data_IF_281748086672
#
_entry.id   IF_281748086672
#
_cell.length_a   1.000
_cell.length_b   1.000
_cell.length_c   1.000
_cell.angle_alpha   90.00
_cell.angle_beta   90.00
_cell.angle_gamma   90.00
#
_symmetry.space_group_name_H-M   'P 1'
#
loop_
_entity.id
_entity.type
_entity.pdbx_description
1 polymer ?
#
# COMPACT_ATOMS: atom_id res chain seq x y z
N UNK A 1 -15.62 -23.21 10.53
CA UNK A 1 -15.15 -23.80 8.48
C UNK A 1 -13.68 -23.65 7.75
N UNK A 2 -13.02 -24.76 7.58
CA UNK A 2 -11.18 -24.40 7.54
C UNK A 2 -11.17 -23.46 6.14
N UNK A 3 -10.26 -22.71 5.87
CA UNK A 3 -10.35 -22.48 4.44
C UNK A 3 -9.81 -23.42 3.76
N UNK A 4 -11.00 -23.56 2.45
CA UNK A 4 -10.80 -24.40 1.42
C UNK A 4 -9.04 -24.72 0.88
N UNK A 5 -8.41 -25.62 0.91
CA UNK A 5 -6.83 -26.01 0.59
C UNK A 5 -6.69 -25.76 -1.00
N UNK A 6 -7.91 -26.06 -1.71
CA UNK A 6 -8.04 -25.27 -3.37
C UNK A 6 -9.02 -24.88 -3.41
N UNK A 7 -8.97 -23.77 -3.60
CA UNK A 7 -9.99 -22.35 -3.91
C UNK A 7 -9.17 -21.12 -4.86
N UNK A 8 -10.09 -20.09 -5.82
CA UNK A 8 -11.20 -19.98 -6.22
C UNK A 8 -11.79 -20.47 -7.69
N UNK A 9 -12.69 -21.11 -7.33
CA UNK A 9 -13.22 -21.76 -8.43
C UNK A 9 -12.42 -22.48 -9.59
N UNK A 10 -11.85 -23.72 -9.35
CA UNK A 10 -11.92 -24.45 -10.22
C UNK A 10 -9.69 -24.42 -10.28
N UNK A 11 -9.63 -24.75 -9.27
CA UNK A 11 -8.36 -24.23 -9.04
C UNK A 11 -7.03 -23.05 -9.85
N UNK A 12 -7.25 -22.15 -9.74
CA UNK A 12 -6.73 -21.18 -10.45
C UNK A 12 -5.20 -20.01 -9.62
N UNK A 13 -6.09 -21.05 -8.25
CA UNK A 13 -4.74 -20.94 -7.21
C UNK A 13 -4.73 -22.09 -6.50
N UNK A 14 -3.52 -22.65 -6.50
CA UNK A 14 -3.24 -24.29 -5.67
C UNK A 14 -1.88 -24.00 -5.27
N UNK A 15 -2.07 -23.32 -3.76
CA UNK A 15 -1.00 -23.00 -2.93
C UNK A 15 0.01 -24.19 -2.24
N UNK A 16 -0.72 -25.36 -2.61
CA UNK A 16 0.01 -26.65 -2.17
C UNK A 16 1.54 -27.22 -3.03
N UNK A 17 0.41 -26.84 -4.53
CA UNK A 17 1.58 -27.37 -5.75
C UNK A 17 2.35 -26.01 -5.98
N UNK A 18 2.20 -25.04 -5.54
CA UNK A 18 2.60 -23.68 -5.71
C UNK A 18 2.83 -23.15 -7.42
N UNK A 19 1.53 -23.40 -7.49
CA UNK A 19 0.83 -22.69 -8.99
C UNK A 19 -0.46 -21.78 -9.07
N UNK A 20 0.05 -20.73 -9.64
CA UNK A 20 -1.33 -19.42 -9.92
C UNK A 20 -1.38 -19.72 -11.49
N UNK A 21 -2.84 -19.56 -11.73
CA UNK A 21 -3.33 -19.81 -13.23
C UNK A 21 -2.99 -17.92 -14.04
N UNK A 22 -2.95 -18.54 -14.84
CA UNK A 22 -2.42 -16.62 -15.68
C UNK A 22 -3.66 -16.15 -15.71
N UNK A 23 -5.05 -16.65 -15.81
CA UNK A 23 -6.18 -16.34 -16.04
C UNK A 23 -6.61 -15.19 -14.68
N UNK A 24 -5.83 -15.09 -13.75
CA UNK A 24 -6.59 -13.87 -12.75
C UNK A 24 -5.79 -13.09 -13.28
N UNK A 25 -4.98 -12.84 -13.78
CA UNK A 25 -4.36 -11.53 -14.38
C UNK A 25 -4.53 -10.83 -15.63
N UNK A 26 -5.57 -11.82 -16.58
CA UNK A 26 -5.81 -11.15 -18.01
C UNK A 26 -7.44 -11.73 -18.24
N UNK A 27 -8.48 -12.20 -16.97
CA UNK A 27 -9.63 -12.31 -17.20
C UNK A 27 -10.74 -11.33 -16.66
N UNK A 28 -11.56 -11.01 -17.63
CA UNK A 28 -12.22 -9.50 -17.17
C UNK A 28 -12.97 -9.73 -16.36
N UNK A 29 -14.15 -11.07 -16.11
CA UNK A 29 -14.91 -11.28 -15.37
C UNK A 29 -14.62 -11.93 -14.16
N UNK A 30 -13.33 -12.29 -13.75
CA UNK A 30 -12.87 -12.43 -12.75
C UNK A 30 -12.28 -10.65 -12.09
N UNK A 31 -12.00 -10.27 -12.93
CA UNK A 31 -11.45 -8.42 -12.57
C UNK A 31 -12.95 -7.66 -12.45
N UNK A 32 -14.37 -8.03 -12.83
CA UNK A 32 -15.13 -7.48 -12.83
C UNK A 32 -15.66 -8.58 -10.87
N UNK A 33 -15.42 -9.17 -10.85
CA UNK A 33 -15.37 -10.23 -9.19
C UNK A 33 -14.36 -9.55 -7.97
N UNK A 34 -13.38 -9.23 -9.05
CA UNK A 34 -12.49 -8.60 -7.77
C UNK A 34 -13.00 -6.72 -7.26
N UNK A 35 -13.55 -6.39 -8.30
CA UNK A 35 -14.09 -5.27 -7.61
C UNK A 35 -15.09 -4.66 -6.96
N UNK A 36 -16.27 -6.21 -6.57
CA UNK A 36 -17.27 -6.13 -5.91
C UNK A 36 -16.70 -6.99 -4.48
N UNK A 37 -16.06 -8.17 -4.66
CA UNK A 37 -15.74 -8.85 -3.55
C UNK A 37 -14.15 -8.60 -2.97
N UNK A 38 -13.28 -7.58 -3.86
CA UNK A 38 -11.72 -7.74 -2.95
C UNK A 38 -12.10 -5.91 -2.44
N UNK A 39 -11.84 -4.97 -3.49
CA UNK A 39 -11.93 -3.78 -3.65
C UNK A 39 -13.47 -2.64 -2.55
N UNK A 40 -14.32 -3.19 -2.91
CA UNK A 40 -15.41 -2.84 -2.30
C UNK A 40 -15.47 -3.15 -0.89
N UNK A 41 -14.81 -4.13 -0.62
CA UNK A 41 -14.90 -4.84 1.00
C UNK A 41 -13.46 -4.58 1.43
N UNK A 42 -12.34 -4.75 1.13
CA UNK A 42 -10.97 -4.20 1.74
C UNK A 42 -10.85 -3.12 1.80
N UNK A 43 -9.66 -2.77 3.11
CA UNK A 43 -9.63 -1.54 3.57
C UNK A 43 -7.94 -0.91 2.33
N UNK A 44 -8.37 0.12 2.27
CA UNK A 44 -7.85 1.32 1.17
C UNK A 44 -7.06 2.31 1.09
N UNK A 45 -6.00 2.24 0.49
CA UNK A 45 -5.48 3.87 1.36
C UNK A 45 -5.67 4.87 0.45
N UNK A 46 -6.44 5.61 0.50
CA UNK A 46 -6.83 7.27 0.28
C UNK A 46 -5.69 8.31 -0.27
N UNK A 47 -5.29 8.73 1.43
CA UNK A 47 -4.03 9.50 0.86
C UNK A 47 -3.12 10.12 2.61
N UNK A 48 -2.68 11.47 2.36
CA UNK A 48 -2.84 11.85 3.72
C UNK A 48 -3.00 12.96 4.10
N UNK A 49 -2.96 13.16 5.42
CA UNK A 49 -3.73 14.00 6.12
C UNK A 49 -3.09 15.88 5.79
N UNK A 50 -1.84 15.81 5.65
CA UNK A 50 -1.07 16.91 5.20
C UNK A 50 -1.20 17.31 3.93
N UNK A 51 -2.15 16.58 2.69
CA UNK A 51 -2.49 16.97 1.59
C UNK A 51 -3.87 18.06 1.83
N UNK A 52 -4.24 17.98 2.75
CA UNK A 52 -5.73 18.71 3.30
C UNK A 52 -5.10 19.01 4.60
N UNK A 53 -4.43 20.12 5.05
CA UNK A 53 -3.89 20.41 6.33
C UNK A 53 -4.87 21.82 6.44
N UNK A 54 -5.40 22.27 6.10
CA UNK A 54 -6.91 23.40 6.30
C UNK A 54 -8.24 22.80 5.80
N UNK A 55 -9.17 23.54 6.89
CA UNK A 55 -10.47 23.17 6.29
C UNK A 55 -10.65 23.79 5.03
N UNK A 56 -11.56 23.04 4.03
CA UNK A 56 -11.92 23.12 2.93
C UNK A 56 -11.03 22.57 1.97
N UNK A 57 -9.92 22.20 2.31
CA UNK A 57 -8.91 21.74 1.55
C UNK A 57 -9.03 20.17 0.92
N UNK A 58 -9.05 19.79 -0.28
CA UNK A 58 -9.27 18.57 -0.83
C UNK A 58 -8.25 17.69 -1.75
N UNK A 59 -8.25 16.49 -1.50
CA UNK A 59 -7.57 15.83 -2.65
C UNK A 59 -8.68 14.52 -3.17
N UNK A 60 -8.56 14.66 -4.46
CA UNK A 60 -9.11 13.41 -5.24
C UNK A 60 -8.50 11.99 -5.32
N UNK A 61 -8.88 11.30 -4.64
CA UNK A 61 -7.88 9.92 -4.76
C UNK A 61 -9.03 8.78 -5.82
N UNK A 62 -8.61 7.64 -5.26
CA UNK A 62 -9.37 6.24 -6.01
C UNK A 62 -9.40 5.23 -5.17
N UNK A 63 -10.54 4.34 -5.21
CA UNK A 63 -10.28 3.39 -4.47
C UNK A 63 -10.77 2.15 -5.47
N UNK A 64 -10.25 1.25 -5.71
CA UNK A 64 -10.42 0.52 -6.95
C UNK A 64 -10.60 1.95 -7.94
N UNK A 65 -11.92 0.76 -9.20
CA UNK A 65 -12.02 2.13 -10.17
C UNK A 65 -12.72 3.54 -9.60
N UNK A 66 -13.86 3.11 -8.57
CA UNK A 66 -14.08 4.94 -8.04
C UNK A 66 -13.09 5.97 -7.82
N UNK A 67 -13.92 6.92 -8.21
CA UNK A 67 -13.30 8.33 -7.70
C UNK A 67 -13.81 8.71 -6.34
N UNK A 68 -13.04 9.32 -5.23
CA UNK A 68 -13.43 9.70 -4.12
C UNK A 68 -13.04 11.04 -4.03
N UNK A 69 -13.30 11.90 -2.69
CA UNK A 69 -12.90 13.02 -2.77
C UNK A 69 -12.12 13.19 -1.20
N UNK A 70 -11.45 13.17 -1.32
CA UNK A 70 -10.84 13.23 0.49
C UNK A 70 -10.86 14.46 0.87
N UNK A 71 -11.82 15.37 2.22
CA UNK A 71 -11.62 16.47 2.43
C UNK A 71 -11.60 16.34 3.99
N UNK A 72 -10.85 17.91 4.40
CA UNK A 72 -11.13 18.46 5.56
C UNK A 72 -12.38 19.51 5.75
N UNK A 73 -13.17 18.81 6.53
CA UNK A 73 -14.31 20.47 6.35
C UNK A 73 -14.63 21.28 7.55
N UNK A 74 -15.35 21.94 7.45
CA UNK A 74 -15.23 23.44 8.23
C UNK A 74 -14.87 23.68 9.55
N UNK A 75 -15.13 22.39 9.72
CA UNK A 75 -15.26 21.66 11.52
C UNK A 75 -14.11 21.19 11.75
N UNK A 76 -13.32 21.31 10.42
CA UNK A 76 -11.95 20.46 10.60
C UNK A 76 -11.58 18.88 10.45
N UNK A 77 -12.79 18.18 10.56
CA UNK A 77 -13.18 16.33 10.51
C UNK A 77 -12.61 16.55 9.04
N UNK A 78 -12.25 15.01 8.68
CA UNK A 78 -11.61 13.96 7.64
C UNK A 78 -12.98 13.43 7.26
N UNK A 79 -13.30 13.63 5.69
CA UNK A 79 -13.93 12.91 5.02
C UNK A 79 -13.75 12.30 3.82
N UNK A 80 -14.13 11.11 3.65
CA UNK A 80 -14.33 10.71 2.09
C UNK A 80 -15.42 9.89 0.94
N UNK A 81 -15.33 10.90 0.48
CA UNK A 81 -17.13 10.98 -0.47
C UNK A 81 -16.66 10.40 -1.63
N UNK A 82 -17.30 9.50 -2.18
CA UNK A 82 -17.91 9.24 -3.72
C UNK A 82 -17.97 10.04 -4.59
N UNK A 83 -16.87 10.60 -5.52
CA UNK A 83 -17.36 11.53 -6.12
C UNK A 83 -17.89 11.44 -7.36
N UNK A 84 -19.31 11.50 -6.95
CA UNK A 84 -20.26 10.43 -7.87
C UNK A 84 -21.66 11.62 -7.51
N UNK A 85 -22.34 12.97 -8.83
CA UNK A 85 -23.41 13.16 -8.10
C UNK A 85 -24.38 12.67 -7.92
N UNK A 86 -25.18 12.75 -7.12
CA UNK A 86 -26.59 11.81 -6.47
C UNK A 86 -27.22 12.15 -7.40
N UNK A 87 -27.25 13.03 -8.26
CA UNK A 87 -28.46 13.31 -9.52
C UNK A 87 -28.32 12.33 -10.72
N UNK A 88 -27.13 12.57 -11.31
CA UNK A 88 -27.20 12.03 -12.29
C UNK A 88 -25.36 11.71 -12.67
N UNK A 89 -24.96 11.46 -12.05
CA UNK A 89 -23.56 10.78 -11.79
C UNK A 89 -22.29 11.80 -11.99
N UNK A 90 -22.34 12.72 -12.84
CA UNK A 90 -21.56 13.72 -12.93
C UNK A 90 -20.41 13.69 -11.63
N UNK A 91 -19.05 13.80 -11.86
CA UNK A 91 -18.12 13.74 -10.93
C UNK A 91 -18.19 15.26 -10.46
N UNK A 92 -18.25 15.31 -9.08
CA UNK A 92 -18.36 16.78 -8.51
C UNK A 92 -17.40 17.38 -8.29
N UNK A 93 -16.12 16.82 -8.01
CA UNK A 93 -14.90 17.43 -8.08
C UNK A 93 -14.35 16.66 -9.22
N UNK A 94 -13.64 17.98 -9.93
CA UNK A 94 -12.75 17.75 -11.38
C UNK A 94 -11.50 18.01 -11.49
N UNK A 95 -11.10 18.74 -9.90
CA UNK A 95 -9.25 19.19 -9.65
C UNK A 95 -8.75 18.16 -8.91
N UNK A 96 -7.70 17.51 -8.60
CA UNK A 96 -6.95 17.22 -8.14
C UNK A 96 -6.85 16.83 -6.86
N UNK A 97 -6.43 18.13 -6.58
CA UNK A 97 -6.56 19.20 -5.26
C UNK A 97 -7.11 20.28 -5.02
N UNK A 98 -6.95 21.17 -3.83
CA UNK A 98 -7.30 22.14 -3.92
C UNK A 98 -8.11 22.68 -2.51
N UNK A 99 -8.93 23.91 -2.40
CA UNK A 99 -9.59 24.36 -1.55
C UNK A 99 -11.11 24.92 -2.06
N UNK A 100 -12.02 24.52 -1.35
CA UNK A 100 -13.48 24.83 -1.57
C UNK A 100 -14.55 24.97 -0.49
N UNK A 101 -15.45 25.66 -0.36
CA UNK A 101 -16.44 25.90 0.76
C UNK A 101 -16.80 25.11 0.30
N UNK A 102 -17.41 24.71 -0.81
CA UNK A 102 -18.84 23.70 -1.19
C UNK A 102 -18.10 23.59 -2.62
N UNK A 103 -19.04 21.95 -2.40
CA UNK A 103 -18.72 21.40 -3.79
C UNK A 103 -20.05 21.52 -4.82
N UNK A 104 -19.57 22.19 -6.35
CA UNK A 104 -21.07 22.20 -7.19
C UNK A 104 -20.68 22.04 -8.11
N UNK A 105 -22.01 20.80 -8.74
CA UNK A 105 -21.42 19.82 -9.69
C UNK A 105 -22.04 20.71 -10.87
N UNK A 106 -21.18 20.48 -11.71
CA UNK A 106 -21.04 21.48 -12.91
C UNK A 106 -22.35 21.09 -14.50
N UNK A 107 -23.14 19.95 -13.80
CA UNK A 107 -23.80 19.35 -14.93
C UNK A 107 -25.12 20.57 -14.77
N UNK A 108 -25.92 19.87 -13.33
CA UNK A 108 -27.06 20.68 -13.16
C UNK A 108 -26.96 21.74 -11.85
N UNK A 109 -25.96 22.25 -10.61
CA UNK A 109 -25.73 22.93 -9.81
C UNK A 109 -26.15 22.45 -9.13
N UNK A 110 -26.31 20.97 -8.69
CA UNK A 110 -26.50 20.86 -7.03
C UNK A 110 -25.45 20.77 -6.35
N UNK A 111 -24.97 21.24 -5.53
CA UNK A 111 -24.53 21.82 -4.33
C UNK A 111 -23.99 21.37 -3.02
N UNK A 112 -22.88 20.87 -2.67
CA UNK A 112 -22.19 20.03 -1.04
C UNK A 112 -21.67 20.62 -0.54
N UNK A 113 -21.89 20.89 0.58
CA UNK A 113 -21.08 21.40 1.77
C UNK A 113 -19.81 20.02 2.29
N UNK A 114 -18.70 20.40 2.66
CA UNK A 114 -17.60 19.59 2.71
C UNK A 114 -18.17 18.44 3.66
N UNK A 115 -18.86 18.57 4.39
CA UNK A 115 -19.16 17.01 4.99
C UNK A 115 -20.33 16.65 4.03
N UNK A 116 -20.48 16.21 2.66
CA UNK A 116 -20.92 15.37 2.10
C UNK A 116 -22.83 16.21 2.05
N UNK A 117 -23.51 16.99 2.32
CA UNK A 117 -24.75 17.66 2.89
C UNK A 117 -25.24 17.87 1.51
N UNK A 118 -26.23 17.70 0.89
CA UNK A 118 -26.80 18.21 -0.19
C UNK A 118 -27.45 19.87 0.27
N UNK A 119 -26.68 20.99 -0.06
CA UNK A 119 -27.38 22.46 0.36
C UNK A 119 -27.71 23.31 -0.87
N UNK A 120 -27.63 22.78 -2.22
CA UNK A 120 -27.51 23.47 -3.30
C UNK A 120 -28.61 22.88 -3.98
N UNK A 121 -29.82 23.06 -4.90
CA UNK A 121 -30.74 22.81 -5.61
C UNK A 121 -31.04 23.78 -6.44
N UNK A 122 -30.93 23.91 -7.82
CA UNK A 122 -31.31 25.16 -8.48
C UNK A 122 -33.26 24.96 -8.57
N UNK A 123 -33.73 25.86 -8.96
CA UNK A 123 -35.37 25.68 -9.11
C UNK A 123 -35.90 24.71 -8.39
N UNK A 124 -35.22 24.51 -7.46
CA UNK A 124 -35.89 23.94 -6.16
C UNK A 124 -37.26 24.08 -5.59
N UNK A 125 -38.07 24.96 -5.65
CA UNK A 125 -39.34 25.50 -5.70
C UNK A 125 -40.30 25.43 -6.72
N UNK A 126 -39.61 25.31 -7.95
CA UNK A 126 -40.43 25.83 -9.03
C UNK A 126 -40.73 24.44 -9.63
N UNK A 127 -39.50 23.38 -10.09
CA UNK A 127 -39.14 22.12 -10.38
C UNK A 127 -39.62 20.64 -9.42
N UNK A 128 -39.17 21.30 -8.08
CA UNK A 128 -39.11 20.09 -7.44
C UNK A 128 -40.21 20.67 -6.44
N UNK A 129 -41.38 21.82 -6.16
CA UNK A 129 -42.30 22.06 -5.24
C UNK A 129 -42.06 22.02 -4.50
N UNK A 130 -40.81 21.94 -3.86
CA UNK A 130 -40.20 22.39 -2.54
C UNK A 130 -40.63 20.39 -1.86
N UNK A 131 -40.15 20.03 -2.49
CA UNK A 131 -40.41 18.31 -1.91
C UNK A 131 -39.54 17.56 -1.45
N UNK A 132 -38.30 17.33 -2.13
CA UNK A 132 -36.63 16.95 -2.53
C UNK A 132 -36.84 17.20 -1.19
N UNK A 133 -36.52 15.68 -0.12
CA UNK A 133 -36.12 15.63 0.70
C UNK A 133 -34.35 15.60 0.76
N UNK A 134 -33.64 16.46 0.88
CA UNK A 134 -32.14 16.59 0.53
C UNK A 134 -31.19 15.95 1.22
N UNK A 135 -31.86 15.85 2.64
CA UNK A 135 -30.93 14.78 3.56
C UNK A 135 -30.86 13.13 3.31
N UNK A 136 -31.57 12.91 1.86
CA UNK A 136 -31.53 11.24 1.44
C UNK A 136 -30.58 11.42 0.38
N UNK A 137 -30.12 12.75 -0.23
CA UNK A 137 -29.10 12.71 -1.07
C UNK A 137 -28.28 13.57 -1.12
N UNK A 138 -27.31 13.71 -0.06
CA UNK A 138 -26.28 13.93 0.78
C UNK A 138 -25.16 13.19 -0.64
N UNK A 139 -23.35 12.95 -0.49
CA UNK A 139 -22.79 12.42 -1.12
C UNK A 139 -22.55 11.29 0.02
N UNK A 140 -22.46 10.03 -1.03
CA UNK A 140 -21.83 8.77 -0.59
C UNK A 140 -20.83 8.97 0.52
N UNK A 141 -20.70 8.59 1.20
CA UNK A 141 -19.56 8.48 2.22
C UNK A 141 -19.10 7.17 2.39
N UNK A 142 -18.16 7.18 2.12
CA UNK A 142 -17.53 5.53 2.84
C UNK A 142 -17.57 4.97 4.04
N UNK A 143 -18.13 3.32 4.34
CA UNK A 143 -18.43 3.18 5.10
C UNK A 143 -17.77 3.30 6.81
N UNK A 144 -16.24 3.41 6.74
CA UNK A 144 -15.00 3.47 7.61
C UNK A 144 -13.81 4.15 7.17
N UNK A 145 -13.87 5.12 7.82
CA UNK A 145 -12.27 5.37 7.71
C UNK A 145 -11.73 5.65 9.10
N UNK A 146 -10.40 5.43 8.97
CA UNK A 146 -9.18 5.64 9.71
C UNK A 146 -8.05 6.60 9.51
N UNK A 147 -8.22 7.39 10.49
CA UNK A 147 -6.50 8.32 10.46
C UNK A 147 -5.46 8.02 11.12
N UNK A 148 -4.45 7.56 10.39
CA UNK A 148 -3.42 6.48 11.52
C UNK A 148 -2.24 6.74 10.71
N UNK A 149 -1.29 7.31 12.19
CA UNK A 149 0.35 8.18 11.75
C UNK A 149 -0.07 8.99 10.35
N UNK A 150 -1.09 9.71 10.44
CA UNK A 150 -1.08 10.68 8.93
C UNK A 150 -1.39 10.34 7.74
N UNK A 151 -1.98 8.60 7.82
CA UNK A 151 -2.42 8.00 6.54
C UNK A 151 -3.52 8.17 6.89
N UNK A 152 -4.44 8.18 5.52
CA UNK A 152 -6.30 7.95 5.44
C UNK A 152 -6.22 6.51 5.00
N UNK A 153 -7.06 5.64 5.67
CA UNK A 153 -7.49 4.87 5.09
C UNK A 153 -8.68 4.52 5.03
N UNK A 154 -9.62 4.09 4.43
CA UNK A 154 -11.29 3.71 4.26
C UNK A 154 -11.44 2.47 3.32
N UNK A 155 -12.78 2.03 3.49
CA UNK A 155 -13.56 0.90 2.85
C UNK A 155 -15.53 0.86 3.07
N UNK A 156 -15.65 0.61 1.70
CA UNK A 156 -16.70 0.77 1.55
C UNK A 156 -17.48 -0.23 2.22
N UNK A 157 -17.08 -1.28 2.69
CA UNK A 157 -18.13 -2.10 3.88
C UNK A 157 -18.30 -1.96 5.21
N UNK A 158 -19.25 -1.78 5.78
CA UNK A 158 -19.67 -1.22 7.20
C UNK A 158 -19.08 -2.54 7.88
N UNK A 159 -19.10 -3.66 7.48
CA UNK A 159 -18.97 -5.13 8.26
C UNK A 159 -17.23 -5.20 8.27
N UNK A 160 -16.55 -4.36 7.20
CA UNK A 160 -14.92 -4.75 7.92
C UNK A 160 -14.83 -4.74 9.30
N UNK A 161 -13.77 -5.26 9.81
CA UNK A 161 -13.05 -4.90 10.95
C UNK A 161 -12.56 -3.60 11.07
N UNK A 162 -12.71 -3.05 11.98
CA UNK A 162 -11.45 -1.74 12.59
C UNK A 162 -10.13 -1.87 11.98
N UNK A 163 -9.59 -0.80 11.12
CA UNK A 163 -8.32 -0.74 10.64
C UNK A 163 -7.25 -1.59 11.32
N UNK A 164 -7.20 -0.81 12.56
CA UNK A 164 -5.75 -1.35 13.44
C UNK A 164 -5.96 -3.35 13.56
N UNK A 165 -7.40 -4.06 13.40
CA UNK A 165 -7.46 -4.75 13.66
C UNK A 165 -7.63 -5.87 12.39
N UNK A 166 -8.06 -5.09 11.03
CA UNK A 166 -7.15 -5.59 9.97
C UNK A 166 -5.63 -5.30 9.78
N UNK A 167 -4.90 -4.59 10.16
CA UNK A 167 -3.74 -5.06 10.30
C UNK A 167 -3.21 -5.91 11.01
N UNK A 168 -3.84 -6.20 12.34
CA UNK A 168 -3.03 -6.62 13.56
C UNK A 168 -1.38 -6.49 13.77
N UNK A 169 -0.95 -7.82 13.82
CA UNK A 169 0.26 -7.81 14.06
C UNK A 169 1.05 -7.30 13.18
N UNK A 170 0.88 -6.86 11.84
CA UNK A 170 1.78 -6.20 10.68
C UNK A 170 1.79 -4.78 11.37
N UNK A 171 1.21 -4.28 12.24
CA UNK A 171 1.48 -2.94 12.52
C UNK A 171 2.73 -2.29 12.93
N UNK A 172 3.32 -3.02 13.30
CA UNK A 172 4.73 -2.50 14.18
C UNK A 172 5.76 -2.52 12.36
N UNK A 173 5.46 -3.18 11.44
CA UNK A 173 6.21 -2.94 9.95
C UNK A 173 5.71 -2.06 9.65
N UNK A 174 4.32 -1.42 9.04
CA UNK A 174 3.91 -0.36 8.15
C UNK A 174 4.71 0.73 9.41
N UNK A 175 4.42 0.78 10.98
CA UNK A 175 4.86 2.06 11.75
C UNK A 175 6.53 2.20 10.98
N UNK A 176 7.33 1.04 11.01
CA UNK A 176 8.62 1.37 10.33
C UNK A 176 8.90 2.35 9.30
N UNK A 177 7.43 2.55 8.35
CA UNK A 177 7.80 3.29 7.04
C UNK A 177 6.66 4.72 7.64
N UNK A 178 5.47 4.48 8.95
CA UNK A 178 5.00 5.84 8.86
C UNK A 178 5.24 6.55 10.00
N UNK A 179 6.25 6.32 10.88
CA UNK A 179 6.72 6.78 11.70
C UNK A 179 7.86 7.78 11.66
N UNK A 180 8.54 8.98 12.13
CA UNK A 180 9.08 9.46 11.61
C UNK A 180 10.75 9.07 12.04
N UNK A 181 11.65 9.54 11.67
CA UNK A 181 13.27 8.66 11.13
C UNK A 181 13.74 8.49 12.13
N UNK A 182 13.24 9.54 13.73
CA UNK A 182 14.44 9.11 14.90
C UNK A 182 13.29 8.26 15.64
N UNK A 183 12.34 7.67 15.26
CA UNK A 183 11.09 6.40 15.86
C UNK A 183 9.87 6.93 16.73
N UNK A 184 9.51 8.42 16.52
CA UNK A 184 8.32 9.20 16.96
C UNK A 184 7.50 8.75 16.18
N UNK A 185 6.30 8.77 16.64
CA UNK A 185 4.69 8.51 16.18
C UNK A 185 4.51 9.15 15.57
N UNK A 186 4.34 8.67 14.04
CA UNK A 186 3.71 9.55 12.95
C UNK A 186 4.90 10.60 12.54
N UNK A 187 4.16 12.45 12.53
CA UNK A 187 5.33 12.86 11.94
C UNK A 187 5.56 13.02 10.67
N UNK A 188 5.14 12.21 9.58
CA UNK A 188 5.34 12.26 8.28
C UNK A 188 4.96 13.69 7.48
N UNK A 189 4.88 13.77 6.49
CA UNK A 189 4.30 14.75 5.42
C UNK A 189 4.75 13.97 3.95
N UNK A 190 4.04 14.56 2.91
CA UNK A 190 3.69 13.81 1.98
C UNK A 190 4.83 15.13 0.90
N UNK A 191 6.15 14.92 0.45
CA UNK A 191 6.90 15.53 -0.16
C UNK A 191 6.90 16.42 -1.26
N UNK A 192 6.12 17.39 -1.93
CA UNK A 192 5.83 17.90 -3.21
C UNK A 192 4.59 17.76 -3.64
N UNK A 193 4.08 16.47 -3.71
CA UNK A 193 3.07 16.03 -4.20
C UNK A 193 3.14 14.45 -4.32
N UNK A 194 2.13 13.80 -5.16
CA UNK A 194 2.36 12.74 -6.02
C UNK A 194 2.44 12.55 -7.17
N UNK A 195 3.18 11.46 -7.93
CA UNK A 195 3.25 10.68 -9.24
C UNK A 195 1.91 9.86 -9.72
N UNK A 196 1.68 10.16 -10.89
CA UNK A 196 0.74 9.01 -11.39
C UNK A 196 0.85 8.66 -12.60
N UNK A 197 1.40 7.58 -13.04
CA UNK A 197 1.45 6.90 -14.35
C UNK A 197 0.58 5.99 -14.45
N UNK A 198 0.21 5.39 -16.04
CA UNK A 198 -0.06 4.02 -16.22
C UNK A 198 0.86 3.26 -16.59
N UNK A 199 0.62 1.98 -16.43
CA UNK A 199 1.55 0.72 -17.27
C UNK A 199 0.21 -0.12 -17.56
N UNK A 200 0.74 -0.80 -19.18
CA UNK A 200 -0.19 -1.84 -19.66
C UNK A 200 -0.31 -3.65 -18.86
N UNK A 201 -0.44 -3.32 -17.39
CA UNK A 201 -0.34 -4.64 -16.78
C UNK A 201 -1.78 -4.81 -16.02
N UNK A 202 -2.04 -6.18 -14.96
CA UNK A 202 -2.06 -6.13 -14.26
C UNK A 202 -2.02 -5.87 -12.76
N UNK A 203 -2.90 -5.34 -11.71
CA UNK A 203 -2.46 -4.42 -10.63
C UNK A 203 -2.06 -5.71 -9.77
N UNK A 204 -1.95 -6.89 -9.80
CA UNK A 204 -1.38 -7.82 -9.09
C UNK A 204 0.16 -8.18 -9.73
N UNK A 205 0.23 -7.78 -10.81
CA UNK A 205 2.19 -7.99 -11.16
C UNK A 205 3.06 -6.91 -10.01
N UNK A 206 2.94 -5.43 -10.01
CA UNK A 206 3.14 -4.53 -9.26
C UNK A 206 3.06 -5.14 -7.30
N UNK A 207 1.62 -5.20 -7.04
CA UNK A 207 1.28 -5.97 -6.13
C UNK A 207 2.44 -7.08 -5.35
N UNK A 208 2.58 -8.09 -6.25
CA UNK A 208 3.24 -9.57 -5.95
C UNK A 208 4.65 -8.94 -5.51
N UNK A 209 5.07 -8.18 -6.91
CA UNK A 209 6.36 -7.76 -6.80
C UNK A 209 6.71 -6.52 -5.61
N UNK A 210 6.10 -5.74 -4.80
CA UNK A 210 6.15 -5.44 -3.48
C UNK A 210 6.05 -6.37 -2.46
N UNK A 211 5.28 -7.30 -2.57
CA UNK A 211 4.88 -8.00 -1.66
C UNK A 211 6.19 -8.57 -1.08
N UNK A 212 7.14 -9.22 -1.75
CA UNK A 212 8.61 -9.41 -1.48
C UNK A 212 9.63 -9.86 -2.69
N UNK A 213 9.41 -9.79 -3.69
CA UNK A 213 10.16 -10.51 -5.30
C UNK A 213 11.24 -9.96 -4.67
N UNK A 214 12.38 -10.91 -3.91
CA UNK A 214 13.54 -10.07 -4.29
C UNK A 214 14.65 -10.87 -5.09
N UNK A 215 13.99 -12.36 -5.69
CA UNK A 215 14.70 -12.54 -7.15
C UNK A 215 14.84 -11.68 -8.43
N UNK A 216 13.85 -10.51 -8.41
CA UNK A 216 14.48 -9.75 -9.78
C UNK A 216 15.25 -8.82 -9.77
N UNK A 217 16.14 -8.96 -8.45
CA UNK A 217 16.84 -7.76 -8.23
C UNK A 217 17.85 -7.82 -9.73
N UNK A 218 17.79 -9.09 -10.47
CA UNK A 218 19.00 -9.24 -11.66
C UNK A 218 18.62 -7.94 -12.92
N UNK A 219 17.08 -7.72 -12.88
CA UNK A 219 16.64 -6.46 -13.14
C UNK A 219 17.15 -5.42 -12.90
N UNK A 220 17.82 -5.03 -11.98
CA UNK A 220 18.12 -3.77 -11.58
C UNK A 220 19.74 -3.69 -11.28
N UNK A 221 20.37 -4.54 -12.24
CA UNK A 221 21.71 -4.73 -12.47
C UNK A 221 22.22 -3.40 -13.55
N UNK A 222 21.55 -2.46 -14.14
CA UNK A 222 21.75 -1.38 -14.81
C UNK A 222 22.14 0.17 -13.49
N UNK A 223 21.06 -0.55 -12.57
CA UNK A 223 20.53 0.90 -11.26
C UNK A 223 22.35 0.52 -10.49
N UNK A 224 22.20 -0.49 -10.15
CA UNK A 224 23.39 -1.77 -9.37
C UNK A 224 24.67 -0.97 -10.05
N UNK A 225 24.78 -0.87 -10.90
CA UNK A 225 26.17 -0.40 -12.14
C UNK A 225 26.86 0.87 -12.09
N UNK A 226 25.24 2.01 -12.17
CA UNK A 226 25.47 3.34 -11.92
C UNK A 226 25.61 3.74 -10.65
N UNK A 227 25.34 3.07 -9.61
CA UNK A 227 25.55 3.39 -8.11
C UNK A 227 24.92 4.03 -7.73
N UNK A 228 23.57 4.40 -7.80
CA UNK A 228 22.85 5.41 -7.54
C UNK A 228 22.37 5.69 -5.87
N UNK A 229 22.81 4.49 -5.38
CA UNK A 229 22.72 4.69 -3.81
C UNK A 229 23.30 6.00 -3.18
N UNK A 230 22.70 6.06 -2.02
CA UNK A 230 22.90 7.15 -0.90
C UNK A 230 24.24 7.38 -0.05
N UNK A 231 24.95 6.53 -0.57
CA UNK A 231 26.02 5.98 0.04
C UNK A 231 27.75 6.43 -0.98
N UNK A 232 27.02 7.43 -2.04
CA UNK A 232 27.47 7.23 -3.62
C UNK A 232 28.69 6.73 -4.41
N UNK A 233 29.17 5.35 -3.48
CA UNK A 233 29.75 4.43 -4.40
C UNK A 233 29.25 3.02 -4.20
N UNK A 234 29.55 2.22 -5.45
CA UNK A 234 29.91 0.57 -5.54
C UNK A 234 28.51 0.04 -4.90
N UNK A 235 27.51 0.35 -4.51
CA UNK A 235 26.44 -0.01 -4.20
C UNK A 235 24.97 0.50 -3.95
N UNK A 236 23.94 0.34 -4.02
CA UNK A 236 22.73 0.75 -3.89
C UNK A 236 22.20 0.66 -2.34
N UNK A 237 22.54 -0.59 -1.64
CA UNK A 237 22.42 -0.89 -0.12
C UNK A 237 23.79 -0.43 0.89
N UNK A 238 23.19 0.00 2.35
CA UNK A 238 24.24 0.53 3.17
C UNK A 238 24.75 -0.78 3.69
N UNK A 239 26.00 -0.92 3.89
CA UNK A 239 27.11 -1.99 4.83
C UNK A 239 26.16 -3.04 5.77
N UNK A 240 25.57 -2.39 6.33
CA UNK A 240 24.88 -3.75 7.58
C UNK A 240 24.14 -4.63 7.36
N UNK A 241 23.52 -4.42 6.11
CA UNK A 241 22.62 -5.38 5.43
C UNK A 241 23.38 -6.50 5.40
N UNK A 242 25.15 -6.14 5.31
CA UNK A 242 25.69 -7.75 5.21
C UNK A 242 25.95 -8.46 6.32
N UNK A 243 25.40 -7.68 7.31
CA UNK A 243 25.58 -8.43 8.83
C UNK A 243 23.90 -8.41 9.43
N UNK A 244 22.98 -8.18 8.77
CA UNK A 244 21.50 -8.47 8.96
C UNK A 244 20.81 -10.28 8.34
N UNK A 245 19.91 -10.85 9.12
CA UNK A 245 19.30 -11.32 8.86
C UNK A 245 18.27 -10.73 7.79
N UNK A 246 17.99 -11.60 6.42
CA UNK A 246 16.82 -10.70 5.69
C UNK A 246 15.84 -12.10 5.25
N UNK A 247 14.52 -11.71 5.75
CA UNK A 247 13.60 -12.33 5.95
C UNK A 247 12.11 -11.86 5.30
N UNK A 248 11.84 -13.05 5.00
CA UNK A 248 10.17 -12.69 4.11
C UNK A 248 9.40 -12.89 5.16
N UNK A 249 8.40 -11.60 5.82
CA UNK A 249 7.53 -12.47 6.87
C UNK A 249 5.64 -11.65 6.25
N UNK A 250 4.95 -12.69 6.70
CA UNK A 250 3.71 -12.88 6.00
C UNK A 250 3.10 -13.17 7.02
N UNK A 251 1.80 -12.06 7.04
CA UNK A 251 0.48 -12.74 7.96
C UNK A 251 -0.53 -13.26 7.00
N UNK A 252 -0.60 -14.65 7.01
CA UNK A 252 -1.74 -15.57 6.45
C UNK A 252 -3.03 -14.68 6.69
N UNK A 253 -3.32 -14.42 7.80
CA UNK A 253 -5.04 -14.57 8.45
C UNK A 253 -5.24 -12.98 7.77
N UNK A 254 -4.44 -12.35 7.51
CA UNK A 254 -4.65 -10.81 6.76
C UNK A 254 -4.45 -10.49 5.50
N UNK A 255 -3.01 -11.49 4.96
CA UNK A 255 -2.70 -11.00 3.63
C UNK A 255 -1.45 -10.23 3.73
N UNK A 256 -0.94 -9.40 4.81
CA UNK A 256 0.10 -8.82 4.46
C UNK A 256 1.39 -8.99 4.51
N UNK A 257 1.77 -8.87 4.06
CA UNK A 257 3.44 -9.52 3.97
C UNK A 257 5.00 -7.99 3.87
N UNK A 258 5.40 -8.24 4.16
CA UNK A 258 7.08 -7.46 3.84
C UNK A 258 8.29 -8.48 3.57
N UNK A 259 9.23 -7.76 3.38
CA UNK A 259 11.06 -8.20 3.28
C UNK A 259 11.29 -7.00 4.14
N UNK A 260 12.47 -7.92 5.32
CA UNK A 260 12.61 -6.91 6.31
C UNK A 260 14.29 -7.07 6.44
N UNK A 261 14.89 -6.84 7.21
CA UNK A 261 16.25 -6.82 7.85
C UNK A 261 16.07 -7.05 8.93
N UNK A 262 16.39 -8.14 9.33
CA UNK A 262 16.89 -7.70 11.00
C UNK A 262 18.31 -7.89 11.44
N UNK A 263 18.87 -6.82 12.02
CA UNK A 263 20.40 -6.47 12.31
C UNK A 263 20.78 -7.18 14.02
N UNK A 264 22.16 -8.40 13.81
CA UNK A 264 22.27 -8.25 15.14
C UNK A 264 22.43 -7.22 15.93
N UNK A 265 22.30 -7.92 17.30
CA UNK A 265 21.65 -6.66 18.88
C UNK A 265 23.53 -6.02 18.83
N UNK A 266 24.27 -6.29 18.68
CA UNK A 266 25.63 -5.21 18.41
C UNK A 266 26.15 -4.49 17.60
N UNK A 267 24.98 -4.72 16.31
CA UNK A 267 25.19 -3.97 15.10
C UNK A 267 25.73 -2.50 15.24
N UNK A 268 26.79 -1.97 14.89
CA UNK A 268 26.86 -0.73 14.42
C UNK A 268 26.32 -0.02 13.68
N UNK A 269 25.64 0.97 13.75
CA UNK A 269 25.16 2.43 12.48
C UNK A 269 26.44 2.70 11.62
N UNK A 270 26.70 1.97 10.73
CA UNK A 270 27.22 2.75 9.76
C UNK A 270 27.53 4.12 8.82
N UNK A 271 28.06 4.79 8.66
CA UNK A 271 28.09 6.19 8.55
C UNK A 271 27.46 6.09 6.88
N UNK A 272 26.35 7.11 6.85
CA UNK A 272 26.01 7.76 6.04
C UNK A 272 25.39 8.81 5.02
N UNK A 273 25.30 8.91 4.23
CA UNK A 273 25.01 10.07 3.49
C UNK A 273 25.84 11.24 3.31
N UNK A 274 27.88 10.72 3.45
CA UNK A 274 28.44 11.27 3.80
C UNK A 274 28.85 12.56 2.82
N UNK A 275 28.50 12.42 1.79
CA UNK A 275 28.48 13.94 0.97
C UNK A 275 28.13 15.01 1.28
N UNK A 276 26.93 14.99 2.50
CA UNK A 276 26.69 16.39 2.77
C UNK A 276 26.78 15.96 4.55
N UNK A 277 27.19 16.55 5.31
CA UNK A 277 27.25 16.80 6.90
C UNK A 277 26.07 16.95 7.46
N UNK A 278 25.12 17.78 6.94
CA UNK A 278 23.77 18.12 7.35
C UNK A 278 22.91 16.79 7.50
N UNK A 279 22.87 15.99 6.23
CA UNK A 279 22.26 15.09 6.05
C UNK A 279 22.95 13.63 6.56
N UNK A 280 24.10 13.54 6.55
CA UNK A 280 24.76 12.57 7.54
C UNK A 280 24.07 12.80 8.95
N UNK A 281 24.61 13.86 9.71
CA UNK A 281 24.19 14.34 10.68
C UNK A 281 22.82 14.20 11.25
N UNK A 282 22.15 14.39 10.54
CA UNK A 282 20.38 14.13 10.79
C UNK A 282 20.30 12.60 10.55
N UNK A 283 20.34 11.93 9.85
CA UNK A 283 20.08 10.38 9.58
C UNK A 283 20.69 9.90 11.14
N UNK A 284 22.54 10.04 11.27
CA UNK A 284 22.97 9.63 12.40
C UNK A 284 22.12 9.64 13.61
N UNK A 285 21.76 10.89 13.98
CA UNK A 285 20.82 11.62 15.30
C UNK A 285 19.69 10.33 15.42
N UNK A 286 19.03 10.89 14.33
CA UNK A 286 17.67 9.78 14.02
C UNK A 286 17.93 8.32 14.13
N UNK A 287 18.65 7.95 13.84
CA UNK A 287 18.41 6.39 14.10
C UNK A 287 19.15 5.84 15.48
N UNK A 288 20.29 6.86 16.20
CA UNK A 288 20.47 6.86 17.83
C UNK A 288 19.37 6.92 18.19
N UNK A 289 18.22 7.87 18.00
CA UNK A 289 17.10 7.80 19.02
C UNK A 289 16.12 6.99 18.91
N UNK A 290 16.38 6.04 17.37
CA UNK A 290 15.52 5.36 17.03
C UNK A 290 15.57 4.12 17.60
N UNK A 291 17.07 3.61 18.00
CA UNK A 291 17.14 2.41 18.59
C UNK A 291 17.26 2.76 19.94
N UNK A 292 17.52 3.75 20.45
CA UNK A 292 16.99 3.82 22.09
C UNK A 292 15.49 3.96 22.20
N UNK A 293 14.43 4.30 21.48
CA UNK A 293 13.14 3.65 21.81
C UNK A 293 12.66 3.21 21.19
N UNK A 294 13.01 2.22 20.61
CA UNK A 294 12.51 1.15 20.36
C UNK A 294 13.25 -0.31 20.65
N UNK A 295 14.00 -0.28 21.19
CA UNK A 295 15.04 -1.11 21.80
C UNK A 295 14.87 -2.12 20.90
N UNK A 296 14.78 -3.63 20.55
CA UNK A 296 15.23 -4.72 19.67
C UNK A 296 14.31 -4.35 18.73
N UNK A 297 13.24 -3.59 18.58
CA UNK A 297 12.32 -3.50 17.33
C UNK A 297 13.35 -2.11 16.64
N UNK A 298 14.42 -1.68 17.03
CA UNK A 298 15.32 -0.52 16.50
C UNK A 298 16.04 -1.40 15.53
N UNK A 299 16.43 -2.37 16.01
CA UNK A 299 17.00 -3.49 15.06
C UNK A 299 16.42 -3.90 13.68
N UNK A 300 15.26 -3.52 13.75
CA UNK A 300 14.45 -4.29 12.11
C UNK A 300 14.35 -2.82 11.33
N UNK A 301 14.66 -3.20 10.10
CA UNK A 301 14.76 -2.55 9.12
C UNK A 301 13.87 -2.94 7.87
N UNK A 302 12.47 -2.32 7.64
CA UNK A 302 11.61 -2.45 6.89
C UNK A 302 12.19 -2.32 4.83
N UNK A 303 11.85 -2.79 4.59
CA UNK A 303 12.40 -3.01 3.22
C UNK A 303 11.35 -2.60 2.34
N UNK A 304 10.55 -3.44 1.33
CA UNK A 304 9.65 -3.69 0.76
C UNK A 304 7.92 -4.24 1.66
N UNK A 305 6.85 -3.78 1.13
CA UNK A 305 5.33 -4.82 2.03
C UNK A 305 4.23 -4.15 0.72
N UNK A 306 3.71 -5.09 1.56
CA UNK A 306 1.90 -4.80 0.97
C UNK A 306 1.36 -4.84 2.62
N UNK A 307 0.68 -3.92 2.19
CA UNK A 307 -0.36 -3.82 3.02
C UNK A 307 -1.75 -4.43 2.07
N UNK A 308 -2.03 -5.73 1.95
CA UNK A 308 -3.46 -6.03 1.20
C UNK A 308 -4.17 -5.26 1.03
N UNK A 309 -4.88 -5.06 -0.26
CA UNK A 309 -4.69 -5.66 -1.40
C UNK A 309 -3.73 -4.98 -2.25
N UNK A 310 -3.63 -3.84 -2.03
CA UNK A 310 -2.81 -3.24 -3.49
C UNK A 310 -1.89 -1.86 -2.79
N UNK A 311 -1.63 -1.57 -1.47
CA UNK A 311 -1.11 -0.74 -1.27
C UNK A 311 0.99 -0.77 -0.73
N UNK A 312 1.82 -1.20 -1.28
CA UNK A 312 2.76 -1.06 -1.28
C UNK A 312 3.50 0.19 -0.55
N UNK A 313 4.72 -0.62 0.24
CA UNK A 313 5.05 0.20 0.97
C UNK A 313 6.87 -0.01 0.76
N UNK A 314 7.53 1.37 1.01
CA UNK A 314 9.16 1.00 0.81
C UNK A 314 9.83 2.11 2.14
N UNK A 315 10.01 1.56 3.16
CA UNK A 315 9.94 2.43 4.07
C UNK A 315 11.61 3.05 4.36
N UNK A 316 12.41 3.09 3.52
CA UNK A 316 13.76 3.77 3.70
C UNK A 316 13.83 4.52 2.42
N UNK A 317 14.51 3.90 0.89
CA UNK A 317 15.38 4.71 0.28
C UNK A 317 14.56 4.23 -1.24
N UNK A 318 13.72 4.80 -1.56
CA UNK A 318 13.14 5.93 -1.21
C UNK A 318 12.47 5.22 -0.02
N UNK A 319 11.76 6.53 0.08
CA UNK A 319 10.38 6.17 1.64
C UNK A 319 9.11 6.44 0.74
N UNK A 320 7.78 5.75 0.72
CA UNK A 320 7.04 5.44 -0.04
C UNK A 320 6.32 5.13 0.19
N UNK A 321 4.54 5.54 0.21
CA UNK A 321 3.96 4.15 -0.16
C UNK A 321 3.49 4.49 -1.78
N UNK A 322 2.59 3.48 -2.29
CA UNK A 322 2.59 3.53 -3.65
C UNK A 322 1.04 2.37 -3.86
N UNK A 323 -0.02 3.12 -4.44
CA UNK A 323 -0.76 2.37 -4.69
C UNK A 323 -1.17 1.67 -5.78
N UNK A 324 -1.72 1.01 -6.44
CA UNK A 324 -1.90 -0.08 -7.65
C UNK A 324 -3.53 0.11 -7.52
N UNK A 325 -3.28 1.16 -8.21
CA UNK A 325 -5.25 1.51 -8.49
C UNK A 325 -5.51 0.60 -10.14
N UNK A 326 -6.18 -0.67 -9.78
CA UNK A 326 -6.67 -1.11 -11.14
C UNK A 326 -7.85 0.07 -12.22
N UNK A 327 -7.54 -0.57 -13.68
CA UNK A 327 -7.64 0.58 -14.54
C UNK A 327 -8.23 -0.89 -15.75
N UNK A 328 -9.29 -1.71 -15.59
CA UNK A 328 -9.42 -3.25 -16.21
C UNK A 328 -9.02 -4.05 -15.64
N UNK A 329 -8.40 -5.28 -16.33
CA UNK A 329 -7.50 -6.65 -16.13
C UNK A 329 -6.29 -5.97 -16.47
N UNK A 330 -6.40 -4.96 -17.72
CA UNK A 330 -4.88 -5.03 -18.31
C UNK A 330 -4.26 -3.55 -17.93
N UNK A 331 -4.98 -3.26 -17.38
CA UNK A 331 -3.85 -1.81 -16.93
C UNK A 331 -4.16 -1.21 -15.60
N UNK A 332 -2.99 -1.11 -15.23
CA UNK A 332 -2.63 -0.19 -13.67
C UNK A 332 -2.88 1.23 -13.83
N UNK A 333 -3.03 1.86 -13.01
CA UNK A 333 -2.28 3.71 -12.41
C UNK A 333 -1.76 3.49 -11.42
N UNK A 334 -0.83 3.57 -11.18
CA UNK A 334 0.47 3.50 -10.17
C UNK A 334 0.39 4.58 -9.63
N UNK A 335 -0.25 4.92 -8.55
CA UNK A 335 0.23 6.55 -7.51
C UNK A 335 1.00 6.36 -6.33
N UNK A 336 1.99 7.42 -6.52
CA UNK A 336 3.08 7.12 -5.84
C UNK A 336 3.43 8.29 -4.79
N UNK A 337 3.23 8.27 -3.19
CA UNK A 337 3.66 9.59 -2.28
C UNK A 337 5.35 9.02 -1.90
N UNK A 338 5.50 10.41 -1.69
CA UNK A 338 6.88 10.44 -1.07
C UNK A 338 6.39 11.04 0.08
N UNK A 339 7.55 10.39 1.21
CA UNK A 339 7.04 10.58 2.88
C UNK A 339 8.54 10.87 3.09
N UNK A 340 8.54 12.42 3.91
CA UNK A 340 9.20 13.10 4.73
C UNK A 340 9.12 13.43 6.13
N UNK A 341 9.64 13.68 7.03
CA UNK A 341 9.64 13.91 8.52
C UNK A 341 9.14 15.44 8.07
N UNK A 342 8.35 15.74 8.79
CA UNK A 342 7.66 17.29 9.01
C UNK A 342 8.93 18.03 9.55
N UNK A 343 9.90 17.64 10.35
CA UNK A 343 10.67 17.87 11.18
C UNK A 343 11.61 18.22 10.60
N UNK A 344 12.39 17.18 9.32
CA UNK A 344 13.72 17.58 8.75
C UNK A 344 14.09 18.84 8.24
N UNK A 345 15.22 19.17 8.23
CA UNK A 345 15.55 20.35 7.37
C UNK A 345 15.79 20.31 6.20
N UNK A 346 15.17 21.28 5.52
CA UNK A 346 15.32 21.70 4.27
C UNK A 346 16.04 20.49 3.45
N UNK A 347 17.76 21.23 3.97
CA UNK A 347 18.41 20.11 3.40
C UNK A 347 18.13 19.06 3.10
N UNK A 348 17.80 18.40 4.36
CA UNK A 348 17.65 17.33 3.72
C UNK A 348 16.21 16.66 3.40
N UNK A 349 14.94 17.15 3.22
CA UNK A 349 13.85 17.40 2.28
C UNK A 349 14.08 17.40 0.83
N UNK A 350 15.14 18.59 0.67
CA UNK A 350 15.81 18.42 -0.98
C UNK A 350 17.04 17.15 -1.48
N UNK A 351 17.61 16.87 -0.42
CA UNK A 351 18.69 15.31 -0.96
C UNK A 351 17.69 14.36 -1.26
N UNK A 352 16.35 14.29 -0.38
CA UNK A 352 15.86 12.94 -0.38
C UNK A 352 15.24 13.17 -1.42
N UNK A 353 14.27 13.98 -1.49
CA UNK A 353 13.79 14.53 -3.12
C UNK A 353 14.11 14.27 -4.35
N UNK A 354 15.54 14.63 -4.72
CA UNK A 354 16.42 14.16 -5.56
C UNK A 354 16.55 13.18 -5.85
N UNK A 355 17.01 11.94 -4.58
CA UNK A 355 17.44 10.77 -4.42
C UNK A 355 15.87 10.14 -4.71
N UNK A 356 15.05 10.23 -4.13
CA UNK A 356 13.32 9.64 -4.24
C UNK A 356 13.06 9.38 -6.08
N UNK A 357 13.09 10.62 -7.05
CA UNK A 357 12.44 10.87 -8.34
C UNK A 357 13.81 10.00 -8.91
N UNK A 358 14.76 10.12 -8.57
CA UNK A 358 15.79 9.74 -9.70
C UNK A 358 15.51 7.75 -9.46
N UNK A 359 15.23 7.48 -8.00
CA UNK A 359 15.10 6.08 -7.76
C UNK A 359 13.94 5.71 -8.66
N UNK A 360 12.89 5.65 -8.23
CA UNK A 360 11.23 5.35 -7.99
C UNK A 360 10.65 6.42 -8.82
N UNK A 361 9.43 6.31 -9.52
CA UNK A 361 8.15 6.75 -10.47
C UNK A 361 8.45 6.60 -11.82
N UNK A 362 8.05 7.36 -12.73
CA UNK A 362 7.94 7.29 -14.11
C UNK A 362 9.25 7.79 -14.72
N UNK A 363 9.70 8.30 -14.24
CA UNK A 363 10.87 8.56 -14.39
C UNK A 363 12.39 8.03 -13.80
N UNK A 364 12.39 7.40 -12.34
CA UNK A 364 12.88 6.31 -11.91
C UNK A 364 13.75 5.30 -12.30
N UNK A 365 15.17 5.13 -11.88
CA UNK A 365 15.52 4.31 -12.92
C UNK A 365 15.56 3.06 -12.24
N UNK A 366 15.14 2.59 -11.31
CA UNK A 366 14.34 1.33 -10.50
C UNK A 366 13.03 0.73 -11.22
N UNK A 367 12.16 1.80 -11.24
CA UNK A 367 10.83 1.68 -11.75
C UNK A 367 10.75 1.66 -13.12
N UNK A 368 11.75 1.70 -14.05
CA UNK A 368 11.94 2.14 -15.43
C UNK A 368 12.38 0.04 -15.55
N UNK A 369 12.73 -0.12 -15.20
CA UNK A 369 13.52 -1.82 -15.07
C UNK A 369 12.05 -2.48 -14.70
N UNK A 370 11.51 -2.37 -13.94
CA UNK A 370 10.03 -3.01 -13.51
C UNK A 370 8.64 -2.87 -14.86
N UNK A 371 8.81 -1.45 -15.07
CA UNK A 371 7.49 -1.44 -15.60
C UNK A 371 7.48 -2.13 -16.84
N UNK A 372 9.20 -2.52 -17.30
CA UNK A 372 9.42 -2.94 -18.45
C UNK A 372 9.23 -4.60 -18.20
N UNK A 373 9.17 -5.14 -17.11
CA UNK A 373 8.80 -6.69 -16.68
C UNK A 373 7.74 -6.84 -16.28
N UNK A 374 6.96 -6.39 -16.04
CA UNK A 374 5.43 -6.20 -15.63
C UNK A 374 4.50 -5.89 -17.19
N UNK A 375 5.19 -5.50 -17.57
CA UNK A 375 4.44 -4.84 -19.36
C UNK A 375 4.78 -6.25 -20.50
N UNK A 376 5.89 -6.21 -20.29
CA UNK A 376 6.47 -7.81 -21.19
C UNK A 376 5.38 -9.02 -20.57
N UNK A 377 5.36 -9.37 -19.32
CA UNK A 377 4.80 -10.45 -18.63
C UNK A 377 3.28 -10.61 -18.79
N UNK A 378 2.08 -9.19 -18.59
CA UNK A 378 1.18 -9.15 -18.73
C UNK A 378 1.09 -9.60 -20.19
N UNK A 379 1.49 -8.79 -20.84
CA UNK A 379 1.28 -8.59 -22.41
C UNK A 379 1.72 -10.38 -22.94
N UNK A 380 2.68 -11.16 -22.24
CA UNK A 380 2.88 -12.55 -22.56
C UNK A 380 2.06 -13.30 -21.91
N UNK A 381 1.34 -12.78 -21.11
CA UNK A 381 0.23 -13.79 -20.18
C UNK A 381 -0.86 -13.94 -21.04
N UNK A 382 -0.96 -12.98 -21.58
CA UNK A 382 -2.57 -12.79 -22.57
C UNK A 382 -2.67 -14.18 -23.81
N UNK A 383 -1.88 -14.58 -24.28
CA UNK A 383 -1.84 -15.70 -25.28
C UNK A 383 -2.69 -16.77 -25.16
N UNK A 384 -3.29 -17.34 -25.89
CA UNK A 384 -4.70 -18.34 -25.74
C UNK A 384 -3.68 -19.56 -25.66
N UNK A 385 -2.56 -19.44 -25.59
CA UNK A 385 -1.66 -20.98 -25.18
C UNK A 385 -1.50 -20.98 -23.65
N UNK A 386 -0.57 -19.95 -23.26
CA UNK A 386 -0.04 -19.23 -22.66
C UNK A 386 -0.86 -19.09 -21.02
N UNK A 387 -2.20 -18.75 -21.35
CA UNK A 387 -3.27 -18.82 -20.33
C UNK A 387 -3.19 -20.37 -19.68
N UNK A 388 -3.58 -21.41 -20.97
CA UNK A 388 -3.26 -23.08 -19.78
C UNK A 388 -2.67 -23.42 -19.45
N UNK A 389 -0.98 -22.63 -19.20
CA UNK A 389 -0.39 -23.21 -17.99
C UNK A 389 -0.57 -22.16 -17.08
N UNK A 390 0.36 -22.45 -16.09
CA UNK A 390 0.09 -21.87 -14.38
C UNK A 390 1.43 -21.30 -14.36
N UNK A 391 1.62 -20.01 -13.72
CA UNK A 391 3.06 -19.55 -12.80
C UNK A 391 3.35 -20.61 -12.13
N UNK A 392 4.66 -20.65 -11.99
CA UNK A 392 5.26 -21.77 -10.61
C UNK A 392 5.94 -20.58 -9.90
N UNK A 393 5.11 -20.79 -8.43
CA UNK A 393 5.61 -19.86 -7.59
C UNK A 393 6.08 -20.72 -6.23
N UNK A 394 6.60 -21.78 -6.55
CA UNK A 394 7.22 -22.96 -5.61
C UNK A 394 8.37 -22.59 -4.79
N UNK A 395 9.09 -21.65 -5.53
CA UNK A 395 10.50 -20.91 -4.85
C UNK A 395 10.13 -21.11 -3.04
N UNK A 396 10.68 -22.22 -2.50
CA UNK A 396 10.61 -21.41 -0.74
C UNK A 396 9.58 -22.05 -0.10
N UNK A 397 9.03 -22.95 -1.28
CA UNK A 397 7.50 -23.64 -0.76
C UNK A 397 8.12 -24.76 0.85
N UNK A 398 7.41 -24.63 1.71
CA UNK A 398 7.35 -25.70 3.09
C UNK A 398 9.16 -25.11 3.73
N UNK A 399 9.14 -23.63 3.76
CA UNK A 399 10.74 -23.73 4.27
C UNK A 399 10.23 -22.03 5.45
N UNK A 400 8.85 -21.82 5.49
CA UNK A 400 8.57 -21.25 6.48
C UNK A 400 8.85 -21.65 7.76
N UNK A 401 8.65 -21.24 8.45
CA UNK A 401 8.99 -21.11 10.38
C UNK A 401 7.77 -19.87 10.81
N UNK A 402 7.11 -20.88 11.84
CA UNK A 402 6.29 -20.15 12.92
C UNK A 402 7.21 -19.95 14.23
N UNK A 403 7.07 -18.92 14.49
CA UNK A 403 7.94 -18.40 15.87
C UNK A 403 9.13 -18.14 15.72
N UNK A 404 9.21 -17.78 14.77
CA UNK A 404 10.68 -17.43 14.04
C UNK A 404 11.55 -16.30 15.07
N UNK A 405 12.53 -17.06 15.94
CA UNK A 405 13.53 -16.44 16.87
C UNK A 405 15.05 -16.15 16.31
N UNK A 406 15.67 -14.73 16.51
CA UNK A 406 17.01 -14.62 15.88
C UNK A 406 17.53 -13.81 17.05
N UNK A 407 18.37 -13.94 17.97
CA UNK A 407 19.58 -13.05 18.82
C UNK A 407 18.66 -12.47 19.50
N UNK A 408 17.43 -13.32 20.27
CA UNK A 408 16.94 -12.62 21.59
C UNK A 408 15.83 -11.94 20.94
N UNK A 409 15.27 -12.26 19.66
CA UNK A 409 13.95 -10.83 18.91
C UNK A 409 12.92 -12.33 18.74
N UNK A 410 12.50 -12.20 18.87
CA UNK A 410 11.08 -13.18 18.67
C UNK A 410 10.38 -12.26 17.28
N UNK A 411 10.13 -12.88 15.92
CA UNK A 411 10.15 -11.65 14.59
C UNK A 411 8.23 -12.27 14.40
N UNK A 412 7.44 -11.39 14.47
CA UNK A 412 6.01 -11.63 14.56
C UNK A 412 5.58 -12.09 13.59
N UNK A 413 5.19 -13.06 13.15
CA UNK A 413 4.52 -13.57 11.37
C UNK A 413 4.75 -14.88 11.20
N UNK A 414 4.89 -15.25 9.67
CA UNK A 414 5.51 -16.60 9.35
C UNK A 414 6.65 -16.13 8.67
N UNK A 415 7.58 -16.82 8.92
CA UNK A 415 9.13 -16.12 8.84
C UNK A 415 9.71 -17.21 7.42
N UNK A 416 10.39 -16.67 6.55
CA UNK A 416 11.44 -17.28 5.57
C UNK A 416 12.69 -16.63 5.68
N UNK A 417 13.93 -17.33 6.52
CA UNK A 417 14.83 -16.49 6.41
C UNK A 417 15.84 -16.53 5.19
N UNK A 418 15.86 -15.86 4.33
CA UNK A 418 16.97 -15.77 3.07
C UNK A 418 18.07 -14.98 2.97
N UNK A 419 18.95 -15.06 4.59
CA UNK A 419 20.18 -15.30 4.69
C UNK A 419 20.88 -15.98 3.77
N UNK A 420 20.56 -17.18 3.75
CA UNK A 420 21.13 -18.33 3.33
C UNK A 420 20.54 -18.83 1.47
N UNK A 421 18.66 -18.60 1.50
CA UNK A 421 18.18 -18.96 0.90
C UNK A 421 17.93 -18.59 -0.51
N UNK A 422 18.35 -17.21 -0.44
CA UNK A 422 18.56 -16.05 -1.01
C UNK A 422 17.32 -14.99 -1.67
N UNK A 423 16.01 -16.37 -1.68
CA UNK A 423 15.19 -15.47 -2.32
C UNK A 423 14.25 -17.01 -1.73
N UNK A 424 12.69 -16.34 -1.58
CA UNK A 424 11.47 -16.93 -1.64
C UNK A 424 10.30 -16.49 -1.96
N UNK A 425 9.48 -16.94 -2.63
CA UNK A 425 7.85 -16.59 -2.77
C UNK A 425 7.07 -17.14 -2.06
N UNK A 426 7.21 -17.59 -0.80
CA UNK A 426 6.26 -17.20 0.53
C UNK A 426 5.65 -16.17 0.59
N UNK A 427 6.26 -14.89 0.64
CA UNK A 427 4.88 -13.97 0.75
C UNK A 427 3.84 -13.07 -0.90
N UNK A 428 4.54 -13.77 -1.37
CA UNK A 428 3.43 -13.54 -3.14
C UNK A 428 2.33 -14.95 -2.93
N UNK A 429 2.90 -16.10 -2.21
CA UNK A 429 1.39 -17.02 -1.75
C UNK A 429 1.07 -16.62 -0.81
N UNK A 430 1.33 -15.78 0.25
CA UNK A 430 0.36 -15.05 1.28
C UNK A 430 -1.00 -14.23 0.41
N UNK A 431 0.10 -13.35 -0.87
CA UNK A 431 -0.70 -12.05 -1.37
C UNK A 431 -1.86 -13.27 -2.04
N UNK A 432 -1.84 -14.34 -2.71
CA UNK A 432 -3.01 -14.96 -3.26
C UNK A 432 -3.59 -16.04 -2.55
N UNK A 433 -3.18 -16.21 -1.48
CA UNK A 433 -4.19 -17.10 -0.21
C UNK A 433 -5.42 -15.97 -0.13
N UNK A 434 -4.35 -14.54 0.17
CA UNK A 434 -5.80 -13.99 0.96
C UNK A 434 -6.90 -13.09 -0.02
N UNK A 435 -5.88 -13.14 -1.65
CA UNK A 435 -6.71 -12.89 -2.90
C UNK A 435 -7.68 -13.87 -2.64
N UNK A 436 -7.82 -14.77 -2.62
CA UNK A 436 -8.08 -16.76 -3.01
C UNK A 436 -9.83 -16.23 -1.52
N UNK A 437 -9.19 -15.93 -0.60
CA UNK A 437 -10.13 -15.86 0.31
C UNK A 437 -11.20 -14.84 0.43
N UNK A 438 -10.44 -13.85 -0.10
CA UNK A 438 -11.73 -12.61 -0.61
C UNK A 438 -12.45 -13.09 -1.67
N UNK A 439 -11.69 -13.72 -2.55
CA UNK A 439 -13.05 -14.28 -3.48
C UNK A 439 -13.82 -15.12 -3.52
N UNK A 440 -13.56 -15.71 -2.49
CA UNK A 440 -14.57 -16.72 -2.10
C UNK A 440 -15.18 -16.57 -1.33
N UNK A 441 -15.18 -15.75 -0.14
CA UNK A 441 -16.08 -15.39 0.95
C UNK A 441 -16.97 -14.84 0.52
N UNK A 442 -18.35 -14.67 0.95
CA UNK A 442 -19.65 -13.84 0.51
C UNK A 442 -19.55 -12.42 1.56
N UNK A 443 -18.87 -12.33 2.76
CA UNK A 443 -19.16 -11.79 4.17
C UNK A 443 -17.41 -11.62 4.61
N UNK A 444 -17.48 -10.15 5.17
CA UNK A 444 -16.41 -10.14 6.45
C UNK A 444 -16.50 -11.16 7.71
N UNK A 445 -17.84 -11.84 8.25
CA UNK A 445 -17.89 -12.78 8.80
C UNK A 445 -17.44 -14.16 8.40
N UNK A 446 -17.20 -14.32 6.84
CA UNK A 446 -16.98 -15.51 6.22
C UNK A 446 -15.48 -15.29 6.40
N UNK A 447 -15.12 -14.53 6.01
CA UNK A 447 -13.62 -14.12 6.11
C UNK A 447 -13.00 -14.19 7.42
N UNK A 448 -13.41 -13.76 8.33
CA UNK A 448 -12.77 -13.72 9.97
C UNK A 448 -13.13 -15.14 10.98
N UNK A 449 -13.83 -15.37 9.97
CA UNK A 449 -14.16 -17.45 10.63
C UNK A 449 -13.15 -18.00 10.31
N UNK A 450 -12.67 -17.64 9.38
CA UNK A 450 -10.89 -18.62 8.40
C UNK A 450 -9.95 -18.68 9.21
N UNK A 451 -9.63 -17.55 10.22
CA UNK A 451 -8.76 -16.60 10.78
C UNK A 451 -8.15 -18.20 11.87
N UNK A 452 -7.04 -18.59 11.96
CA UNK A 452 -6.87 -19.51 13.09
C UNK A 452 -7.34 -19.40 14.47
N UNK A 453 -8.23 -20.07 15.34
CA UNK A 453 -8.73 -19.52 16.25
C UNK A 453 -7.34 -19.94 17.86
N UNK A 454 -6.85 -19.17 18.05
CA UNK A 454 -5.55 -18.84 19.10
C UNK A 454 -4.73 -17.65 18.96
N UNK A 455 -4.52 -16.98 18.23
CA UNK A 455 -3.72 -15.68 18.29
C UNK A 455 -4.37 -14.82 18.72
N UNK A 456 -5.12 -14.48 19.40
CA UNK A 456 -6.33 -13.19 19.76
C UNK A 456 -6.03 -13.09 21.36
N UNK A 457 -5.46 -14.01 21.92
CA UNK A 457 -5.35 -14.15 23.48
C UNK A 457 -4.34 -13.75 24.23
N UNK A 458 -2.79 -13.00 23.28
CA UNK A 458 -1.46 -12.86 23.77
C UNK A 458 -0.95 -11.14 23.93
N UNK A 459 -2.08 -10.30 24.43
CA UNK A 459 -2.03 -9.17 24.96
C UNK A 459 -2.84 -8.94 26.17
N UNK A 460 -2.13 -9.19 27.17
CA UNK A 460 -2.68 -8.31 28.58
C UNK A 460 -0.62 -8.08 28.81
#
# INVERSE_FOLDING_TARGET
MTAPTQGYRNGLVDLEAGQVSREIFVNEEIYQEELERLFARAWLFVGHESQIPNPGDFFVSSMGEESVILCRDRAGEIHVFLNSCRHRGMKVCRYDEGSTAVFTCPYHGWSYSTDGKLVGVPYFREAYHSKLDRSQWGLVEVAQLCLYKGTVWATWDPAAPPFLEYLGDFLPYIDLTLDAWDGSDGGTEILCGIQKWRVPCNWKFPAENFSGDSYHNISHRSVDLVGIGPSGSNRRDMPELLLARKLHIAFPERGHQTTSYLLPKEAASPPAYQHSSVVSDYFRECEEVRRKKRGDWGRMIALVGEVFPNTAFLARQPRTLAVWHPRGAHETEIWRWFLVDRSAPAEVKDFLRQYYIRYSGPAGMTEQDDMENWNYAHAASRGTMARRYPYNYEQGLGSEVENYEWDGFRVPGVVCDLTQAKSSEHNLRNLYRRWTEFMEAESWDELMSWRRPGRAEAAE
#
